data_IF_803665814559
#
_entry.id   IF_803665814559
#
_cell.length_a   1.000
_cell.length_b   1.000
_cell.length_c   1.000
_cell.angle_alpha   90.00
_cell.angle_beta   90.00
_cell.angle_gamma   90.00
#
_symmetry.space_group_name_H-M   'P 1'
#
loop_
_entity.id
_entity.type
_entity.pdbx_description
1 polymer ?
#
# COMPACT_ATOMS: atom_id res chain seq x y z
N UNK A 1 -5.16 23.12 -10.64
CA UNK A 1 -5.43 23.39 -11.37
C UNK A 1 -6.82 22.03 -11.54
N UNK A 2 -7.90 23.12 -10.60
CA UNK A 2 -8.77 21.95 -10.92
C UNK A 2 -9.43 21.92 -11.92
N UNK A 3 -9.88 20.83 -12.64
CA UNK A 3 -10.41 20.53 -13.71
C UNK A 3 -11.84 20.78 -13.94
N UNK A 4 -12.00 22.15 -14.94
CA UNK A 4 -13.74 22.61 -15.29
C UNK A 4 -14.64 21.38 -15.26
N UNK A 5 -15.12 21.86 -14.31
CA UNK A 5 -16.74 20.96 -13.97
C UNK A 5 -17.25 20.42 -15.48
N UNK A 6 -16.94 19.96 -16.23
CA UNK A 6 -17.18 18.92 -17.17
C UNK A 6 -18.17 17.77 -17.00
N UNK A 7 -18.78 17.15 -18.14
CA UNK A 7 -19.50 15.95 -17.90
C UNK A 7 -18.73 14.98 -17.77
N UNK A 8 -17.66 15.14 -18.42
CA UNK A 8 -16.50 14.04 -18.46
C UNK A 8 -16.02 13.35 -17.36
N UNK A 9 -16.26 14.27 -15.98
CA UNK A 9 -15.64 13.79 -14.91
C UNK A 9 -16.16 12.41 -14.24
N UNK A 10 -18.12 12.47 -14.16
CA UNK A 10 -18.92 11.63 -13.79
C UNK A 10 -18.23 9.99 -14.57
N UNK A 11 -17.69 10.37 -15.63
CA UNK A 11 -17.08 8.93 -16.15
C UNK A 11 -15.93 8.45 -15.71
N UNK A 12 -15.10 9.35 -15.36
CA UNK A 12 -13.93 8.76 -14.73
C UNK A 12 -14.25 7.84 -13.79
N UNK A 13 -14.56 7.81 -12.73
CA UNK A 13 -14.68 6.47 -11.85
C UNK A 13 -14.80 5.06 -12.47
N UNK A 14 -16.08 5.12 -12.96
CA UNK A 14 -16.14 3.78 -13.70
C UNK A 14 -15.00 3.14 -14.91
N UNK A 15 -14.65 4.40 -15.56
CA UNK A 15 -13.56 4.08 -16.58
C UNK A 15 -12.26 3.58 -16.12
N UNK A 16 -11.54 4.09 -14.85
CA UNK A 16 -10.52 3.77 -13.83
C UNK A 16 -10.69 2.61 -13.55
N UNK A 17 -12.19 2.52 -12.83
CA UNK A 17 -12.46 1.08 -12.47
C UNK A 17 -12.22 -0.11 -13.46
N UNK A 18 -12.86 -0.16 -14.62
CA UNK A 18 -12.35 -1.21 -16.06
C UNK A 18 -11.64 -1.58 -15.97
N UNK A 19 -10.48 0.24 -16.42
CA UNK A 19 -9.51 -0.23 -16.79
C UNK A 19 -8.35 -0.88 -15.11
N UNK A 20 -8.58 -0.18 -14.46
CA UNK A 20 -7.38 -1.23 -13.08
C UNK A 20 -8.15 -2.39 -13.15
N UNK A 21 -9.12 -2.97 -13.13
CA UNK A 21 -9.57 -4.15 -13.29
C UNK A 21 -9.43 -5.41 -13.83
N UNK A 22 -9.08 -4.48 -15.67
CA UNK A 22 -8.40 -5.39 -16.68
C UNK A 22 -6.77 -5.29 -16.46
N UNK A 23 -6.13 -4.27 -15.78
CA UNK A 23 -4.81 -4.18 -14.95
C UNK A 23 -4.25 -5.30 -13.84
N UNK A 24 -4.78 -5.17 -13.16
CA UNK A 24 -4.94 -6.16 -12.37
C UNK A 24 -5.21 -7.94 -12.31
N UNK A 25 -6.07 -8.12 -13.22
CA UNK A 25 -6.49 -9.40 -13.62
C UNK A 25 -5.72 -9.96 -14.39
N UNK A 26 -5.16 -8.88 -15.59
CA UNK A 26 -4.01 -9.98 -16.36
C UNK A 26 -2.84 -9.84 -15.44
N UNK A 27 -1.85 -8.63 -14.75
CA UNK A 27 -1.37 -9.43 -13.80
C UNK A 27 -0.78 -10.75 -12.92
N UNK A 28 -1.97 -10.91 -12.22
CA UNK A 28 -2.49 -12.08 -11.94
C UNK A 28 -2.25 -13.12 -12.45
N UNK A 29 -3.13 -13.14 -13.96
CA UNK A 29 -2.97 -14.36 -15.08
C UNK A 29 -1.79 -14.14 -15.31
N UNK A 30 -0.59 -13.49 -15.30
CA UNK A 30 0.63 -13.71 -16.13
C UNK A 30 1.65 -14.36 -14.72
N UNK A 31 1.43 -14.44 -13.55
CA UNK A 31 2.03 -14.96 -12.71
C UNK A 31 1.44 -16.41 -12.08
N UNK A 32 0.28 -16.35 -12.41
CA UNK A 32 -0.17 -17.79 -12.32
C UNK A 32 0.45 -18.87 -13.44
N UNK A 33 0.14 -18.31 -14.90
CA UNK A 33 0.95 -18.86 -16.10
C UNK A 33 2.25 -18.87 -15.75
N UNK A 34 3.12 -18.38 -15.19
CA UNK A 34 4.31 -18.51 -15.21
C UNK A 34 4.65 -19.71 -13.99
N UNK A 35 4.05 -19.44 -13.17
CA UNK A 35 3.67 -21.05 -11.83
C UNK A 35 3.75 -21.82 -12.47
N UNK A 36 2.92 -22.06 -13.19
CA UNK A 36 2.15 -23.10 -14.25
C UNK A 36 3.48 -23.60 -15.33
N UNK A 37 4.16 -22.91 -15.90
CA UNK A 37 5.01 -22.92 -16.71
C UNK A 37 6.31 -23.41 -16.19
N UNK A 38 6.46 -23.22 -14.72
CA UNK A 38 7.93 -23.41 -14.36
C UNK A 38 7.22 -24.94 -13.55
N UNK A 39 6.13 -25.57 -13.21
CA UNK A 39 5.54 -26.71 -13.15
C UNK A 39 6.15 -27.53 -13.81
N UNK A 40 5.67 -27.63 -14.98
CA UNK A 40 6.00 -28.10 -16.70
C UNK A 40 7.33 -28.11 -17.15
N UNK A 41 8.15 -27.39 -16.49
CA UNK A 41 9.35 -27.58 -16.75
C UNK A 41 9.74 -26.83 -18.23
N UNK A 42 8.49 -26.01 -18.63
CA UNK A 42 8.62 -25.01 -19.84
C UNK A 42 9.89 -23.26 -19.51
N UNK A 43 10.20 -23.40 -18.27
CA UNK A 43 10.62 -22.64 -17.88
C UNK A 43 11.18 -22.61 -16.24
N UNK A 44 12.51 -22.01 -16.05
CA UNK A 44 13.29 -22.19 -14.50
C UNK A 44 13.41 -20.66 -14.40
N UNK A 45 13.10 -20.71 -12.97
CA UNK A 45 13.15 -19.69 -12.49
C UNK A 45 14.65 -19.16 -11.47
N UNK A 46 15.51 -18.13 -11.45
CA UNK A 46 16.08 -18.13 -10.86
C UNK A 46 16.07 -18.45 -9.27
N UNK A 47 17.18 -19.16 -8.43
CA UNK A 47 17.31 -19.03 -6.96
C UNK A 47 16.81 -17.23 -6.37
N UNK A 48 16.35 -17.62 -5.15
CA UNK A 48 16.22 -16.69 -4.52
C UNK A 48 17.52 -15.59 -3.70
N UNK A 49 17.76 -14.81 -4.30
CA UNK A 49 19.01 -14.06 -4.10
C UNK A 49 19.29 -13.97 -2.01
N UNK A 50 18.30 -14.33 -1.35
CA UNK A 50 18.00 -14.15 0.54
C UNK A 50 17.85 -15.47 0.79
N UNK A 51 16.96 -15.92 0.24
CA UNK A 51 16.35 -17.36 1.38
C UNK A 51 17.37 -18.84 0.05
N UNK A 52 17.87 -19.10 1.09
CA UNK A 52 18.55 -20.71 0.53
C UNK A 52 17.38 -21.77 0.26
N UNK A 53 17.51 -22.13 -1.19
CA UNK A 53 16.35 -23.35 -1.47
C UNK A 53 15.65 -22.73 -2.08
N UNK A 54 15.02 -21.63 -1.53
CA UNK A 54 13.62 -21.04 -2.71
C UNK A 54 14.09 -20.57 -4.17
N UNK A 55 13.44 -20.19 -4.87
CA UNK A 55 13.00 -19.88 -6.05
C UNK A 55 12.48 -18.12 -5.92
N UNK A 56 13.15 -17.24 -6.91
CA UNK A 56 12.51 -15.88 -6.99
C UNK A 56 11.57 -16.01 -7.61
N UNK A 57 10.64 -15.32 -6.94
CA UNK A 57 9.12 -15.55 -7.56
C UNK A 57 8.88 -14.28 -8.35
N UNK A 58 9.55 -13.54 -7.99
CA UNK A 58 9.06 -11.92 -8.38
C UNK A 58 9.60 -11.86 -9.83
N UNK A 59 10.57 -12.43 -10.53
CA UNK A 59 11.20 -12.72 -11.49
C UNK A 59 10.18 -13.59 -12.60
N UNK A 60 9.27 -13.78 -12.04
CA UNK A 60 8.11 -14.58 -13.29
C UNK A 60 8.45 -13.79 -14.16
N UNK A 61 7.91 -12.61 -14.20
CA UNK A 61 7.42 -12.03 -15.77
C UNK A 61 8.31 -11.37 -16.49
N UNK A 62 9.64 -10.87 -16.22
CA UNK A 62 10.43 -10.70 -17.07
C UNK A 62 11.45 -12.16 -17.48
N UNK A 63 11.06 -13.54 -16.84
CA UNK A 63 11.68 -14.63 -17.41
C UNK A 63 10.84 -15.32 -18.38
N UNK A 64 9.30 -14.90 -18.27
CA UNK A 64 8.27 -14.99 -18.90
C UNK A 64 8.21 -14.36 -20.62
N UNK A 65 8.83 -12.85 -20.37
CA UNK A 65 9.05 -12.11 -20.93
C UNK A 65 10.32 -12.29 -22.32
N UNK A 66 11.43 -12.86 -21.57
CA UNK A 66 12.40 -13.26 -22.25
C UNK A 66 12.55 -14.93 -22.90
N UNK A 67 11.66 -15.35 -22.48
CA UNK A 67 11.24 -16.95 -23.16
C UNK A 67 10.24 -16.71 -24.42
N UNK A 68 9.26 -16.13 -24.26
CA UNK A 68 7.58 -15.81 -25.06
C UNK A 68 7.69 -15.06 -26.12
N UNK A 69 8.86 -13.74 -26.25
CA UNK A 69 8.79 -12.88 -26.84
C UNK A 69 10.36 -12.87 -27.44
N UNK A 70 10.03 -12.33 -28.95
CA UNK A 70 11.12 -11.28 -29.73
C UNK A 70 11.73 -10.72 -29.05
N UNK A 71 13.29 -10.91 -28.89
CA UNK A 71 14.64 -10.08 -28.44
C UNK A 71 13.91 -8.83 -27.95
N UNK A 72 13.78 -8.09 -29.46
CA UNK A 72 13.40 -6.23 -29.31
C UNK A 72 12.16 -5.98 -28.54
N UNK A 73 10.93 -6.92 -28.81
CA UNK A 73 10.04 -6.67 -27.92
C UNK A 73 10.39 -7.36 -26.64
N UNK A 74 10.92 -8.16 -25.82
CA UNK A 74 11.31 -8.43 -24.55
C UNK A 74 12.18 -7.30 -23.98
N UNK A 75 13.46 -6.11 -24.70
CA UNK A 75 14.00 -5.38 -24.05
C UNK A 75 12.82 -3.96 -24.03
N UNK A 76 11.82 -3.95 -25.07
CA UNK A 76 11.49 -2.71 -24.75
C UNK A 76 10.49 -2.62 -23.78
N UNK A 77 9.72 -4.66 -23.74
CA UNK A 77 8.81 -4.18 -22.38
C UNK A 77 9.78 -4.10 -21.35
N UNK A 78 10.74 -4.42 -20.65
CA UNK A 78 11.78 -4.32 -19.48
C UNK A 78 11.43 -2.86 -19.53
N UNK A 79 11.87 -1.93 -20.71
CA UNK A 79 11.74 -0.59 -20.46
C UNK A 79 10.66 0.27 -20.20
N UNK A 80 9.61 -0.43 -20.74
CA UNK A 80 8.48 -0.27 -19.92
C UNK A 80 7.89 -0.12 -18.71
N UNK A 81 8.32 -1.55 -18.12
CA UNK A 81 8.07 -1.39 -16.65
C UNK A 81 9.16 -0.99 -15.89
N UNK A 82 10.53 -0.51 -16.00
CA UNK A 82 11.36 0.03 -15.18
C UNK A 82 10.82 1.31 -15.47
N UNK A 83 10.08 2.28 -16.41
CA UNK A 83 9.78 3.65 -16.34
C UNK A 83 8.16 3.11 -15.77
N UNK A 84 7.29 2.79 -15.62
CA UNK A 84 6.11 2.28 -14.90
C UNK A 84 6.56 2.24 -13.20
N UNK A 85 7.95 1.77 -12.62
CA UNK A 85 8.15 1.68 -11.54
C UNK A 85 8.42 2.95 -11.05
N UNK A 86 9.68 3.60 -11.60
CA UNK A 86 10.36 5.20 -11.95
C UNK A 86 8.96 6.46 -11.58
N UNK A 87 7.93 6.18 -12.25
CA UNK A 87 6.77 6.95 -12.09
C UNK A 87 6.28 7.32 -10.65
N UNK A 88 6.13 5.47 -10.03
CA UNK A 88 5.39 5.11 -9.05
C UNK A 88 6.31 5.97 -7.59
N UNK A 89 7.20 5.45 -8.05
CA UNK A 89 8.85 5.72 -6.93
C UNK A 89 8.49 7.11 -6.49
N UNK A 90 8.64 7.92 -7.95
CA UNK A 90 8.98 9.60 -7.71
C UNK A 90 7.83 10.35 -6.86
N UNK A 91 6.97 9.69 -7.43
CA UNK A 91 5.47 9.90 -6.33
C UNK A 91 5.40 10.27 -4.96
N UNK A 92 6.14 8.79 -5.05
CA UNK A 92 5.79 8.39 -3.34
C UNK A 92 6.90 8.79 -2.67
N UNK A 93 8.37 8.88 -3.27
CA UNK A 93 8.97 10.32 -2.72
C UNK A 93 8.58 11.54 -2.58
N UNK A 94 7.96 12.29 -3.29
CA UNK A 94 7.96 13.48 -3.41
C UNK A 94 6.64 13.62 -1.91
N UNK A 95 5.43 12.84 -2.07
CA UNK A 95 4.68 12.83 -1.33
C UNK A 95 5.24 12.66 -0.08
N UNK A 96 5.88 11.86 0.28
CA UNK A 96 6.98 11.96 1.97
C UNK A 96 7.52 13.31 2.06
N UNK A 97 7.64 13.90 1.04
CA UNK A 97 8.77 15.13 1.59
C UNK A 97 8.00 16.38 1.47
N UNK A 98 6.62 16.15 0.87
CA UNK A 98 5.41 17.33 0.99
C UNK A 98 4.99 16.97 2.82
N UNK A 99 4.66 15.47 2.69
CA UNK A 99 4.17 15.37 4.50
C UNK A 99 5.17 15.40 5.59
N UNK A 100 6.45 15.33 5.50
CA UNK A 100 7.21 15.71 6.65
C UNK A 100 7.36 17.33 6.56
N UNK A 101 7.48 18.11 5.25
CA UNK A 101 7.58 19.49 5.39
C UNK A 101 6.21 20.21 5.61
N UNK A 102 5.29 19.65 5.40
CA UNK A 102 3.87 20.84 5.45
C UNK A 102 3.45 19.91 6.29
N UNK A 103 2.86 18.27 7.08
CA UNK A 103 2.10 17.95 7.60
C UNK A 103 2.83 18.24 9.31
N UNK A 104 4.10 17.83 9.07
CA UNK A 104 5.11 17.59 10.08
C UNK A 104 5.29 18.86 10.89
N UNK A 105 6.47 20.07 9.96
CA UNK A 105 6.84 21.21 9.99
C UNK A 105 5.88 22.59 10.34
N UNK A 106 5.40 22.34 9.53
CA UNK A 106 4.10 23.69 9.10
C UNK A 106 2.85 23.32 9.89
N UNK A 107 2.23 22.16 10.12
CA UNK A 107 1.06 21.92 10.93
C UNK A 107 1.11 21.51 12.33
N UNK A 108 2.26 20.73 12.10
CA UNK A 108 2.70 20.00 14.16
C UNK A 108 3.38 21.34 14.62
N UNK A 109 4.76 21.62 14.25
CA UNK A 109 5.35 22.60 14.86
C UNK A 109 5.82 23.63 14.29
N UNK A 110 4.66 24.14 13.61
CA UNK A 110 4.22 25.48 13.40
C UNK A 110 5.53 26.54 13.02
N UNK A 111 6.32 25.76 12.14
CA UNK A 111 7.33 26.46 11.56
C UNK A 111 7.14 27.25 9.94
N UNK A 112 7.05 28.64 10.05
CA UNK A 112 6.33 29.19 8.93
C UNK A 112 7.50 29.75 7.97
N UNK A 113 8.40 29.41 8.01
CA UNK A 113 9.49 30.27 6.96
C UNK A 113 8.88 28.60 5.34
N UNK A 114 8.75 29.35 4.47
CA UNK A 114 8.69 28.84 3.88
C UNK A 114 9.94 28.23 2.79
N UNK A 115 11.00 28.81 3.24
CA UNK A 115 12.51 28.57 2.72
C UNK A 115 12.74 27.21 3.45
N UNK A 116 12.82 27.15 4.74
CA UNK A 116 12.84 26.32 5.41
C UNK A 116 11.95 25.10 5.35
N UNK A 117 10.82 25.14 5.16
CA UNK A 117 9.83 23.81 4.70
C UNK A 117 10.18 23.53 3.04
N UNK A 118 11.37 24.18 2.07
CA UNK A 118 11.20 23.77 1.02
C UNK A 118 12.66 22.94 0.74
N UNK A 119 13.58 23.85 1.76
CA UNK A 119 14.90 22.67 2.19
C UNK A 119 14.91 21.55 2.92
N UNK A 120 13.80 21.31 3.97
CA UNK A 120 13.64 20.04 4.88
C UNK A 120 12.65 19.27 3.60
N UNK A 121 11.59 19.48 2.84
CA UNK A 121 10.80 18.44 1.74
C UNK A 121 12.37 18.05 0.99
N UNK A 122 13.15 18.83 0.41
CA UNK A 122 14.00 18.34 -0.56
C UNK A 122 15.04 17.00 0.38
N UNK A 123 15.18 17.34 1.72
CA UNK A 123 16.75 16.65 2.52
C UNK A 123 15.75 15.65 2.73
N UNK A 124 14.14 15.48 3.00
CA UNK A 124 13.57 14.73 3.46
C UNK A 124 13.78 13.46 2.36
N UNK A 125 13.33 14.15 1.13
CA UNK A 125 13.02 13.59 -0.01
C UNK A 125 14.63 12.80 -0.63
N UNK A 126 15.70 13.40 -0.26
CA UNK A 126 16.96 12.38 -0.33
C UNK A 126 17.11 11.45 0.66
N UNK A 127 16.92 12.05 1.94
CA UNK A 127 17.55 11.07 2.98
C UNK A 127 16.89 9.75 2.82
N UNK A 128 15.08 9.96 2.65
CA UNK A 128 14.61 8.57 2.41
C UNK A 128 14.51 7.61 1.14
N UNK A 129 15.26 8.50 -0.31
CA UNK A 129 15.60 8.23 -0.64
C UNK A 129 16.90 6.96 -1.29
N UNK A 130 18.07 7.13 -0.15
CA UNK A 130 19.38 7.04 0.48
C UNK A 130 18.98 5.64 1.09
N UNK A 131 17.78 5.76 1.94
CA UNK A 131 17.23 4.68 2.90
C UNK A 131 16.51 3.41 2.39
N UNK A 132 15.69 4.28 1.09
CA UNK A 132 15.25 3.01 0.56
C UNK A 132 16.27 2.52 -0.60
N UNK A 133 17.36 2.94 -1.39
CA UNK A 133 18.17 2.71 -2.24
C UNK A 133 18.66 1.62 -0.67
N UNK A 134 19.11 1.54 -0.22
CA UNK A 134 20.09 0.83 0.92
C UNK A 134 19.32 -0.70 1.25
N UNK A 135 18.13 -0.27 1.84
CA UNK A 135 17.18 -1.33 1.36
C UNK A 135 16.64 -2.04 0.51
N UNK A 136 17.33 -1.51 -0.45
CA UNK A 136 16.96 -2.63 -1.63
C UNK A 136 18.09 -3.23 -2.11
N UNK A 137 19.03 -2.56 -1.38
CA UNK A 137 20.74 -3.95 -1.68
C UNK A 137 20.23 -4.95 -0.92
N UNK A 138 19.33 -5.37 0.10
CA UNK A 138 19.32 -6.07 1.40
C UNK A 138 17.99 -6.43 1.18
N UNK A 139 17.36 -6.74 0.09
CA UNK A 139 15.74 -6.60 -0.05
C UNK A 139 15.26 -7.55 0.76
N UNK A 140 14.33 -7.65 2.08
CA UNK A 140 13.68 -8.44 2.82
C UNK A 140 13.07 -9.55 2.10
N UNK A 141 12.82 -10.92 2.59
CA UNK A 141 12.31 -12.07 2.04
C UNK A 141 10.68 -12.58 1.58
N UNK A 142 10.06 -11.52 1.72
CA UNK A 142 8.79 -11.14 1.23
C UNK A 142 8.77 -10.37 1.15
N UNK A 143 9.00 -9.07 -0.47
CA UNK A 143 8.45 -7.91 -0.64
C UNK A 143 7.38 -7.79 -0.48
N UNK A 144 6.27 -8.75 -1.26
CA UNK A 144 4.58 -8.46 -1.37
C UNK A 144 4.31 -8.79 0.00
N UNK A 145 4.48 -9.80 0.79
CA UNK A 145 3.54 -9.16 1.93
C UNK A 145 4.20 -7.96 2.92
N UNK A 146 4.97 -7.41 2.70
CA UNK A 146 5.50 -6.19 2.92
C UNK A 146 4.25 -4.86 2.51
N UNK A 147 3.87 -4.95 1.19
CA UNK A 147 3.98 -4.33 0.59
C UNK A 147 2.07 -4.56 1.00
N UNK A 148 1.45 -5.70 1.01
CA UNK A 148 0.25 -6.47 1.40
C UNK A 148 -0.07 -5.68 2.68
N UNK A 149 0.90 -5.61 3.92
CA UNK A 149 0.81 -5.08 5.03
C UNK A 149 1.02 -3.81 5.19
N UNK A 150 1.24 -2.73 4.55
CA UNK A 150 1.70 -1.44 4.64
C UNK A 150 -0.05 -1.04 3.48
N UNK A 151 -0.34 -1.45 2.93
CA UNK A 151 -2.28 -1.35 1.88
C UNK A 151 -3.47 -1.73 3.56
N UNK A 152 -2.86 -2.43 4.03
CA UNK A 152 -3.36 -3.00 4.63
C UNK A 152 -3.44 -1.99 5.95
N UNK A 153 -2.50 -1.49 6.56
CA UNK A 153 -2.41 -0.78 7.42
C UNK A 153 -3.19 0.73 7.44
N UNK A 154 -2.73 1.01 5.56
CA UNK A 154 -3.47 2.20 5.13
C UNK A 154 -4.95 2.16 5.57
N UNK A 155 -5.32 0.45 4.76
CA UNK A 155 -6.89 0.91 4.56
C UNK A 155 -7.82 0.68 6.18
N UNK A 156 -6.98 -0.18 6.76
CA UNK A 156 -7.69 0.09 8.31
C UNK A 156 -7.59 0.87 9.12
N UNK A 157 -6.57 1.65 9.15
CA UNK A 157 -6.27 3.12 10.08
C UNK A 157 -7.17 4.23 9.38
N UNK A 158 -7.44 5.03 7.83
CA UNK A 158 -7.20 6.47 7.25
C UNK A 158 -8.92 5.81 6.88
N UNK A 159 -9.34 4.38 6.74
CA UNK A 159 -10.25 4.49 5.29
C UNK A 159 -12.05 4.59 6.99
N UNK A 160 -11.59 4.22 8.07
CA UNK A 160 -13.17 4.23 8.57
C UNK A 160 -13.73 5.39 9.02
N UNK A 161 -12.08 6.30 9.58
CA UNK A 161 -11.74 7.53 10.21
C UNK A 161 -12.12 8.38 8.82
N UNK A 162 -11.91 8.35 7.62
CA UNK A 162 -11.99 9.50 6.71
C UNK A 162 -13.61 9.34 5.88
N UNK A 163 -14.35 7.81 6.25
CA UNK A 163 -15.48 7.56 5.94
C UNK A 163 -16.44 8.54 6.82
N UNK A 164 -16.19 8.13 8.31
CA UNK A 164 -17.01 8.61 9.46
C UNK A 164 -16.91 10.11 9.33
N UNK A 165 -15.59 10.69 9.09
CA UNK A 165 -15.24 12.11 9.28
C UNK A 165 -16.06 13.16 7.85
N UNK A 166 -16.17 11.98 6.82
CA UNK A 166 -17.27 12.90 5.68
C UNK A 166 -18.83 12.53 5.71
N UNK A 167 -19.36 11.80 6.12
CA UNK A 167 -20.76 11.14 5.55
C UNK A 167 -21.33 10.99 7.52
N UNK A 168 -20.68 11.20 8.33
CA UNK A 168 -21.09 11.01 9.93
C UNK A 168 -21.19 12.48 10.63
N UNK A 169 -22.03 13.46 10.74
CA UNK A 169 -22.25 14.23 10.82
C UNK A 169 -21.84 14.37 12.59
N UNK A 170 -21.73 13.35 13.11
CA UNK A 170 -21.50 13.49 15.03
C UNK A 170 -21.03 12.65 15.04
N UNK A 171 -19.64 12.41 13.96
CA UNK A 171 -18.81 11.53 15.35
C UNK A 171 -17.18 12.76 15.85
N UNK A 172 -16.98 12.12 17.10
CA UNK A 172 -16.66 12.92 17.68
C UNK A 172 -14.61 13.03 17.38
N UNK A 173 -13.84 13.62 17.73
CA UNK A 173 -12.44 13.53 16.92
C UNK A 173 -12.42 12.46 18.26
N UNK A 174 -12.56 12.16 19.43
CA UNK A 174 -11.78 11.08 20.23
C UNK A 174 -12.27 9.63 19.37
N UNK A 175 -13.74 9.47 19.05
CA UNK A 175 -14.05 8.58 18.29
C UNK A 175 -12.66 7.92 17.21
N UNK A 176 -12.74 8.77 15.99
CA UNK A 176 -11.64 8.92 15.09
C UNK A 176 -10.56 8.83 15.64
N UNK A 177 -9.67 9.50 16.38
CA UNK A 177 -8.21 9.05 16.91
C UNK A 177 -8.20 7.46 17.36
N UNK A 178 -9.06 7.35 18.50
CA UNK A 178 -9.27 5.69 18.71
C UNK A 178 -9.34 4.81 17.80
N UNK A 179 -10.49 5.09 16.73
CA UNK A 179 -10.48 4.31 15.41
C UNK A 179 -9.11 3.89 14.80
N UNK A 180 -8.81 4.87 14.54
CA UNK A 180 -7.38 4.99 13.91
C UNK A 180 -6.04 4.37 14.47
N UNK A 181 -5.74 4.26 15.70
CA UNK A 181 -4.89 3.81 16.34
C UNK A 181 -5.30 2.22 16.75
N UNK A 182 -6.51 1.93 16.86
CA UNK A 182 -7.07 0.75 16.91
C UNK A 182 -6.67 -0.21 15.38
N UNK A 183 -7.25 0.25 14.57
CA UNK A 183 -6.98 -0.39 12.94
C UNK A 183 -5.28 -0.08 12.83
N UNK A 184 -4.53 0.47 13.56
CA UNK A 184 -3.11 0.40 13.39
C UNK A 184 -2.99 -0.44 13.88
N UNK A 185 -2.73 -0.59 15.30
CA UNK A 185 -2.44 -1.45 16.24
C UNK A 185 -3.44 -3.03 15.98
N UNK A 186 -4.10 -2.87 15.70
CA UNK A 186 -4.64 -4.35 15.26
C UNK A 186 -4.36 -5.02 13.86
N UNK A 187 -3.68 -4.21 13.06
CA UNK A 187 -3.29 -4.87 11.78
C UNK A 187 -1.87 -5.27 11.80
N UNK A 188 -1.25 -4.17 12.70
CA UNK A 188 0.16 -4.61 12.63
C UNK A 188 0.76 -5.89 13.62
N UNK A 189 -0.24 -6.34 14.87
CA UNK A 189 -0.31 -7.32 15.49
C UNK A 189 -0.71 -8.33 14.82
N UNK A 190 -1.95 -8.52 14.00
CA UNK A 190 -2.20 -9.89 13.12
C UNK A 190 -1.20 -9.67 12.13
N UNK A 191 -0.86 -8.95 11.37
CA UNK A 191 0.54 -8.87 10.28
C UNK A 191 1.55 -9.39 11.05
N UNK A 192 2.01 -9.52 11.96
CA UNK A 192 2.93 -9.83 12.73
C UNK A 192 2.73 -11.81 13.65
N UNK A 193 1.23 -11.67 13.18
CA UNK A 193 1.15 -13.14 13.73
C UNK A 193 1.40 -14.07 12.70
N UNK A 194 0.68 -13.28 10.94
CA UNK A 194 0.08 -13.83 10.16
C UNK A 194 1.59 -13.63 9.01
N UNK A 195 2.47 -13.27 8.96
CA UNK A 195 3.67 -12.63 8.68
C UNK A 195 4.44 -13.94 8.84
N UNK A 196 5.10 -14.37 7.17
CA UNK A 196 6.36 -15.64 7.61
C UNK A 196 7.26 -15.51 8.21
N UNK A 197 7.94 -16.43 9.27
CA UNK A 197 9.52 -16.27 9.47
C UNK A 197 10.31 -16.05 8.86
N UNK A 198 11.08 -14.86 9.09
CA UNK A 198 11.61 -14.25 10.13
C UNK A 198 10.70 -12.75 10.46
N UNK A 199 9.92 -12.56 9.49
CA UNK A 199 8.77 -11.34 9.71
C UNK A 199 7.98 -11.43 10.92
N UNK A 200 7.40 -12.58 10.75
CA UNK A 200 5.91 -13.13 11.99
C UNK A 200 5.81 -14.50 12.56
N UNK A 201 4.84 -14.62 12.97
CA UNK A 201 4.60 -16.23 13.53
C UNK A 201 4.51 -17.24 12.69
N UNK A 202 3.80 -16.78 11.16
CA UNK A 202 3.58 -17.94 10.28
C UNK A 202 2.57 -18.70 10.62
N UNK A 203 1.37 -17.64 11.16
CA UNK A 203 0.06 -18.37 11.18
C UNK A 203 -1.03 -17.99 10.29
N UNK A 204 -1.50 -18.80 9.88
CA UNK A 204 -2.40 -18.57 8.54
C UNK A 204 -3.67 -18.65 9.07
N UNK A 205 -4.33 -17.25 9.04
CA UNK A 205 -6.02 -17.27 9.61
C UNK A 205 -6.46 -18.15 8.73
N UNK A 206 -7.59 -18.67 8.88
CA UNK A 206 -8.58 -19.50 8.06
C UNK A 206 -9.69 -19.33 8.60
N UNK A 207 -11.07 -19.09 7.94
CA UNK A 207 -12.34 -19.20 7.97
C UNK A 207 -12.76 -20.12 7.02
N UNK A 208 -13.53 -21.20 7.75
CA UNK A 208 -14.29 -21.90 6.57
C UNK A 208 -13.40 -22.26 5.62
N UNK A 209 -12.15 -23.21 5.85
CA UNK A 209 -10.99 -23.72 5.46
C UNK A 209 -10.30 -22.57 4.51
N UNK A 210 -10.85 -21.29 4.15
CA UNK A 210 -10.24 -20.30 3.59
C UNK A 210 -9.09 -19.63 3.99
N UNK A 211 -7.96 -19.05 3.30
CA UNK A 211 -7.14 -18.25 4.20
C UNK A 211 -8.25 -16.54 3.96
N UNK A 212 -8.09 -15.81 4.99
CA UNK A 212 -8.30 -14.82 5.46
C UNK A 212 -7.24 -13.79 4.80
N UNK A 213 -7.59 -12.56 4.37
CA UNK A 213 -6.83 -11.72 4.59
C UNK A 213 -6.65 -10.74 5.38
N UNK A 214 -5.81 -11.13 5.99
CA UNK A 214 -5.43 -10.49 7.75
C UNK A 214 -5.84 -8.95 7.99
N UNK A 215 -5.73 -7.93 7.10
CA UNK A 215 -6.45 -6.20 6.69
C UNK A 215 -7.87 -6.40 7.37
N UNK A 216 -8.47 -7.10 7.11
CA UNK A 216 -10.06 -7.25 6.82
C UNK A 216 -10.00 -6.91 8.17
N UNK A 217 -9.83 -8.11 8.95
CA UNK A 217 -9.92 -7.98 10.85
C UNK A 217 -9.47 -6.85 11.11
N UNK A 218 -8.59 -6.18 10.85
CA UNK A 218 -8.09 -5.01 11.24
C UNK A 218 -8.84 -3.56 10.93
N UNK A 219 -9.44 -3.87 9.62
CA UNK A 219 -10.68 -2.77 8.92
C UNK A 219 -11.53 -3.07 9.86
N UNK A 220 -12.62 -3.87 10.73
CA UNK A 220 -13.44 -4.32 11.35
C UNK A 220 -13.43 -4.01 12.68
N UNK A 221 -12.36 -4.07 12.89
CA UNK A 221 -11.78 -3.81 14.49
C UNK A 221 -12.10 -2.61 14.59
N UNK A 222 -11.15 -1.60 13.62
CA UNK A 222 -11.27 0.10 13.66
C UNK A 222 -12.63 0.67 13.52
N UNK A 223 -13.67 0.08 12.50
CA UNK A 223 -15.04 0.15 12.45
C UNK A 223 -16.11 0.13 13.88
N UNK A 224 -15.82 -0.99 14.21
CA UNK A 224 -16.43 -1.49 15.87
C UNK A 224 -15.80 -1.02 16.26
N UNK A 225 -14.58 -0.19 17.05
CA UNK A 225 -14.04 0.66 17.75
C UNK A 225 -14.32 1.84 17.73
N UNK A 226 -14.57 2.60 16.58
CA UNK A 226 -15.55 3.78 15.84
C UNK A 226 -16.44 4.13 16.02
N UNK A 227 -17.45 2.82 15.77
CA UNK A 227 -19.37 2.78 15.96
C UNK A 227 -18.92 2.93 17.84
N UNK A 228 -18.66 1.76 19.01
CA UNK A 228 -18.70 2.33 20.04
C UNK A 228 -18.19 2.96 20.49
N UNK A 229 -16.66 4.03 20.65
CA UNK A 229 -16.61 4.97 21.14
C UNK A 229 -17.56 6.37 20.66
N UNK A 230 -17.99 6.45 19.71
CA UNK A 230 -18.87 7.09 18.93
C UNK A 230 -20.44 6.96 19.77
N UNK A 231 -20.96 5.68 19.87
CA UNK A 231 -21.89 6.06 20.97
C UNK A 231 -22.00 6.11 22.43
N UNK A 232 -20.54 5.95 22.91
CA UNK A 232 -20.47 6.33 24.48
C UNK A 232 -20.36 7.76 24.29
N UNK A 233 -19.61 8.56 23.40
CA UNK A 233 -19.37 10.25 23.54
C UNK A 233 -20.68 11.07 23.10
N UNK A 234 -21.72 10.52 22.40
CA UNK A 234 -22.74 10.64 22.21
C UNK A 234 -23.92 11.51 23.27
N UNK A 235 -23.40 11.36 24.46
CA UNK A 235 -23.69 11.79 25.80
C UNK A 235 -23.09 13.56 25.92
N UNK A 236 -22.06 13.69 25.78
CA UNK A 236 -20.91 14.56 25.63
C UNK A 236 -21.14 15.92 24.55
N UNK A 237 -21.73 16.79 24.00
CA UNK A 237 -21.71 16.87 22.69
C UNK A 237 -20.32 17.73 22.67
N UNK A 238 -19.60 17.10 21.18
CA UNK A 238 -18.72 18.22 20.68
C UNK A 238 -18.58 17.79 19.50
N UNK A 239 -19.99 18.56 18.45
CA UNK A 239 -19.78 18.49 16.90
C UNK A 239 -18.29 18.70 16.53
N UNK A 240 -17.60 17.90 15.55
CA UNK A 240 -17.07 18.06 14.56
C UNK A 240 -17.17 18.18 13.08
N UNK A 241 -17.19 19.56 12.95
CA UNK A 241 -17.96 20.42 11.77
C UNK A 241 -16.62 20.67 11.41
N UNK A 242 -16.03 19.79 10.23
CA UNK A 242 -15.30 20.11 8.77
C UNK A 242 -15.56 21.12 8.20
#
# INVERSE_FOLDING_TARGET
MALKRSRRIYWLPPVLFVLSFILLSSAKIIGITGRAAEYLGLIELPKHPVIPGSKFTDAVFPVLAGNLLPPYISMFLVIIVLAAVMSTTDRLLLTFGVNVSYDILHNVLHVSSERVINIISKISIVSVGLVTAYLAMYPPQLMAWLIWLALGIMFSTWFPALTASLYWSKVSEKAVLSSMLCGFSSTLILGYICGKPPLGLGVTLTLLNAPIYFPVIGFLASTLCLIIVSLFERKGGHEVLV
#
